data_IF_499132770050
#
_entry.id   IF_499132770050
#
_cell.length_a   1.000
_cell.length_b   1.000
_cell.length_c   1.000
_cell.angle_alpha   90.00
_cell.angle_beta   90.00
_cell.angle_gamma   90.00
#
_symmetry.space_group_name_H-M   'P 1'
#
loop_
_entity.id
_entity.type
_entity.pdbx_description
1 polymer ?
#
# COMPACT_ATOMS: atom_id res chain seq x y z
N UNK A 1 -14.26 -5.16 19.76
CA UNK A 1 -14.94 -6.53 19.29
C UNK A 1 -13.76 -7.61 18.37
N UNK A 2 -13.98 -8.62 18.90
CA UNK A 2 -13.03 -9.79 18.45
C UNK A 2 -13.24 -9.50 16.70
N UNK A 3 -12.42 -9.95 15.91
CA UNK A 3 -12.38 -10.43 14.61
C UNK A 3 -12.90 -11.24 14.04
N UNK A 4 -13.85 -11.24 13.05
CA UNK A 4 -13.93 -12.71 12.88
C UNK A 4 -13.07 -13.49 12.57
N UNK A 5 -13.33 -14.99 12.09
CA UNK A 5 -12.80 -15.99 11.18
C UNK A 5 -13.05 -16.04 10.20
N UNK A 6 -11.72 -15.97 9.26
CA UNK A 6 -12.17 -16.43 7.46
C UNK A 6 -12.67 -17.62 7.27
N UNK A 7 -13.91 -17.47 6.45
CA UNK A 7 -14.94 -18.49 5.76
C UNK A 7 -14.95 -19.57 6.82
N UNK A 8 -15.61 -19.26 7.97
CA UNK A 8 -15.60 -20.32 9.34
C UNK A 8 -14.38 -21.33 9.78
N UNK A 9 -12.86 -20.79 9.22
CA UNK A 9 -11.91 -21.26 9.91
C UNK A 9 -11.91 -21.33 11.29
N UNK A 10 -11.51 -23.20 12.23
CA UNK A 10 -11.00 -23.26 13.72
C UNK A 10 -9.89 -22.40 13.81
N UNK A 11 -9.69 -21.81 14.27
CA UNK A 11 -8.06 -21.63 15.17
C UNK A 11 -8.44 -19.99 15.70
N UNK A 12 -7.52 -19.59 16.23
CA UNK A 12 -7.16 -18.48 17.22
C UNK A 12 -5.24 -17.90 16.47
N UNK A 13 -5.28 -18.39 15.62
CA UNK A 13 -3.58 -17.81 14.64
C UNK A 13 -4.11 -16.55 13.70
N UNK A 14 -2.85 -15.54 13.44
CA UNK A 14 -3.19 -14.54 12.17
C UNK A 14 -3.74 -14.94 11.20
N UNK A 15 -3.47 -16.14 10.24
CA UNK A 15 -3.99 -16.01 8.88
C UNK A 15 -5.41 -17.11 9.26
N UNK A 16 -6.01 -17.18 10.24
CA UNK A 16 -7.28 -17.41 10.82
C UNK A 16 -8.21 -16.11 10.84
N UNK A 17 -8.19 -15.29 11.02
CA UNK A 17 -8.89 -14.18 11.46
C UNK A 17 -8.63 -12.86 10.13
N UNK A 18 -9.93 -12.05 10.01
CA UNK A 18 -10.46 -11.37 8.74
C UNK A 18 -9.28 -10.03 9.00
N UNK A 19 -8.88 -9.61 10.06
CA UNK A 19 -8.24 -8.28 10.26
C UNK A 19 -9.02 -7.11 10.07
N UNK A 20 -10.38 -7.18 10.20
CA UNK A 20 -11.02 -6.14 9.49
C UNK A 20 -10.81 -4.64 10.64
N UNK A 21 -10.84 -4.96 11.84
CA UNK A 21 -10.68 -3.93 12.95
C UNK A 21 -9.35 -3.42 13.22
N UNK A 22 -8.52 -4.06 12.99
CA UNK A 22 -7.10 -4.24 13.51
C UNK A 22 -6.06 -3.59 12.19
N UNK A 23 -6.62 -3.83 11.18
CA UNK A 23 -6.06 -3.05 9.57
C UNK A 23 -6.70 -2.17 9.02
N UNK A 24 -5.73 -1.58 8.30
CA UNK A 24 -6.35 -0.44 7.34
C UNK A 24 -7.28 0.78 7.97
N UNK A 25 -7.50 0.95 8.90
CA UNK A 25 -8.64 1.75 9.31
C UNK A 25 -9.04 3.24 8.97
N UNK A 26 -9.58 3.86 8.57
CA UNK A 26 -9.78 5.29 8.02
C UNK A 26 -8.90 6.00 8.89
N UNK A 27 -8.38 6.08 10.35
CA UNK A 27 -7.66 6.58 10.92
C UNK A 27 -6.15 6.23 10.49
N UNK A 28 -5.51 5.56 10.36
CA UNK A 28 -4.61 5.58 9.40
C UNK A 28 -4.28 6.22 7.77
N UNK A 29 -4.99 6.23 7.57
CA UNK A 29 -4.91 7.13 5.90
C UNK A 29 -5.12 8.47 6.66
N UNK A 30 -5.83 8.85 7.48
CA UNK A 30 -5.89 10.62 7.69
C UNK A 30 -4.70 11.18 8.36
N UNK A 31 -4.16 10.24 9.27
CA UNK A 31 -2.79 10.12 9.74
C UNK A 31 -1.63 10.34 8.89
N UNK A 32 -1.75 9.76 7.89
CA UNK A 32 -0.84 9.82 6.99
C UNK A 32 -1.30 10.81 6.18
N UNK A 33 -2.10 11.53 5.74
CA UNK A 33 -2.48 12.51 4.66
C UNK A 33 -1.66 13.68 6.00
N UNK A 34 -2.01 13.49 6.87
CA UNK A 34 -1.43 14.58 8.25
C UNK A 34 0.44 14.98 8.12
N UNK A 35 0.60 13.56 8.12
CA UNK A 35 1.94 13.31 8.21
C UNK A 35 2.73 14.21 6.28
N UNK A 36 1.80 13.71 5.38
CA UNK A 36 2.27 14.62 4.28
C UNK A 36 2.20 15.94 3.79
N UNK A 37 1.49 16.45 4.79
CA UNK A 37 0.94 17.93 4.66
C UNK A 37 2.00 18.44 5.54
N UNK A 38 2.76 17.77 6.38
CA UNK A 38 3.88 18.19 7.34
C UNK A 38 4.69 18.51 6.64
N UNK A 39 5.46 17.35 5.82
CA UNK A 39 6.47 17.11 5.00
C UNK A 39 6.28 18.19 3.41
N UNK A 40 5.42 18.32 2.87
CA UNK A 40 5.02 18.90 1.77
C UNK A 40 5.41 20.58 2.66
N UNK A 41 4.82 21.04 3.87
CA UNK A 41 4.97 22.12 4.30
C UNK A 41 7.16 22.35 4.53
N UNK A 42 7.38 21.60 4.68
CA UNK A 42 9.05 21.21 4.97
C UNK A 42 9.42 21.83 3.65
N UNK A 43 9.08 20.90 2.70
CA UNK A 43 9.40 21.30 1.14
C UNK A 43 8.98 22.66 0.72
N UNK A 44 8.06 23.06 1.05
CA UNK A 44 7.96 24.59 0.41
C UNK A 44 8.80 25.93 1.32
N UNK A 45 9.08 25.27 2.71
CA UNK A 45 10.07 26.23 3.70
C UNK A 45 11.23 26.21 3.08
N UNK A 46 11.87 25.19 2.78
CA UNK A 46 13.53 25.14 2.23
C UNK A 46 13.30 24.75 0.71
N UNK A 47 12.70 24.54 -0.03
CA UNK A 47 13.15 24.30 -1.39
C UNK A 47 13.26 22.64 -1.42
N UNK A 48 13.09 22.02 -0.68
CA UNK A 48 14.47 20.54 -0.99
C UNK A 48 13.09 19.48 -0.77
N UNK A 49 13.34 18.82 -2.34
CA UNK A 49 12.20 17.83 -2.80
C UNK A 49 12.31 16.84 -1.62
N UNK A 50 11.41 16.38 -1.14
CA UNK A 50 11.00 14.61 -0.31
C UNK A 50 10.07 13.79 -0.83
N UNK A 51 10.02 12.98 -0.03
CA UNK A 51 8.83 11.93 -0.55
C UNK A 51 8.83 11.00 0.98
N UNK A 52 7.51 10.53 0.74
CA UNK A 52 7.28 9.40 1.96
C UNK A 52 7.09 8.45 1.36
N UNK A 53 7.91 6.76 1.64
CA UNK A 53 7.61 5.83 1.01
C UNK A 53 6.94 4.69 2.11
N UNK A 54 5.84 4.01 1.91
CA UNK A 54 4.94 3.07 2.84
C UNK A 54 5.05 2.07 2.75
N UNK A 55 5.84 1.51 3.81
CA UNK A 55 5.93 -0.27 3.39
C UNK A 55 4.32 -0.91 3.75
N UNK A 56 3.32 -1.13 2.73
CA UNK A 56 1.85 -1.97 3.24
C UNK A 56 2.05 -3.32 2.49
N UNK A 57 2.31 -4.61 3.59
CA UNK A 57 2.05 -5.57 2.96
C UNK A 57 0.21 -5.91 3.07
N UNK A 58 -0.16 -5.59 2.19
CA UNK A 58 -2.14 -6.17 1.24
C UNK A 58 -2.11 -6.25 -0.07
N UNK A 59 -3.16 -6.34 -0.67
CA UNK A 59 -3.56 -6.45 -2.00
C UNK A 59 -3.73 -5.21 -3.01
N UNK A 60 -3.17 -5.61 -4.06
CA UNK A 60 -2.73 -3.87 -5.19
C UNK A 60 -4.28 -3.27 -4.43
N UNK A 61 -5.52 -3.53 -4.34
CA UNK A 61 -6.43 -2.94 -4.72
C UNK A 61 -6.46 -1.64 -2.90
N UNK A 62 -5.88 -2.53 -2.08
CA UNK A 62 -5.99 -1.97 -1.17
C UNK A 62 -4.68 -1.07 -0.78
N UNK A 63 -3.08 -1.53 -1.33
CA UNK A 63 -2.26 -0.30 -1.33
C UNK A 63 -2.08 0.98 -2.21
N UNK A 64 -2.93 0.57 -3.10
CA UNK A 64 -3.10 1.58 -4.01
C UNK A 64 -3.57 2.98 -3.90
N UNK A 65 -4.73 2.52 -2.65
CA UNK A 65 -5.26 3.42 -1.77
C UNK A 65 -4.36 4.59 -0.93
N UNK A 66 -3.38 4.23 -0.68
CA UNK A 66 -2.15 4.88 -0.15
C UNK A 66 -1.77 5.66 -0.78
N UNK A 67 -1.49 5.59 -2.06
CA UNK A 67 -0.75 6.98 -2.83
C UNK A 67 -1.31 8.36 -2.61
N UNK A 68 -2.71 8.52 -1.67
CA UNK A 68 -3.44 9.64 -1.11
C UNK A 68 -4.01 10.32 -2.53
N UNK A 69 -4.22 11.32 -2.16
CA UNK A 69 -5.20 12.63 -3.27
C UNK A 69 -4.27 14.07 -3.48
N UNK A 70 -3.99 14.22 -4.75
CA UNK A 70 -3.35 15.88 -5.29
C UNK A 70 -2.17 15.51 -4.64
N UNK A 71 -1.53 16.98 -4.79
CA UNK A 71 0.15 16.82 -5.20
C UNK A 71 0.82 16.84 -4.00
N UNK A 72 -0.08 17.25 -3.00
CA UNK A 72 0.38 17.18 -1.71
C UNK A 72 1.05 15.82 -0.66
N UNK A 73 0.43 14.97 -1.58
CA UNK A 73 -0.05 13.60 -1.30
C UNK A 73 1.77 12.88 -0.68
N UNK A 74 2.85 12.99 -1.88
CA UNK A 74 4.13 12.71 -1.14
C UNK A 74 4.58 11.45 -1.11
N UNK A 75 3.65 10.45 -1.04
CA UNK A 75 3.32 9.47 -0.42
C UNK A 75 3.32 8.01 -1.96
N UNK A 76 4.39 7.17 -1.38
CA UNK A 76 4.60 6.29 -2.46
C UNK A 76 4.42 4.61 -1.55
N UNK A 77 4.05 4.40 -2.03
CA UNK A 77 3.45 3.13 -1.09
C UNK A 77 4.91 1.91 -2.04
N UNK A 78 5.28 1.03 -1.54
CA UNK A 78 6.27 -0.21 -1.94
C UNK A 78 5.66 -0.97 -2.94
N UNK A 79 5.97 -1.30 -3.83
CA UNK A 79 5.30 -2.22 -4.88
C UNK A 79 6.33 -4.37 -4.28
N UNK A 80 5.52 -4.19 -3.78
CA UNK A 80 6.09 -5.99 -3.26
C UNK A 80 5.81 -6.69 -4.51
N UNK A 81 5.24 -6.70 -5.35
CA UNK A 81 4.41 -7.63 -6.32
C UNK A 81 5.10 -8.72 -6.82
N UNK A 82 6.35 -8.28 -7.35
CA UNK A 82 7.72 -9.16 -7.60
C UNK A 82 8.13 -10.12 -6.81
N UNK A 83 8.47 -9.67 -5.21
CA UNK A 83 9.04 -10.16 -4.35
C UNK A 83 7.70 -11.46 -3.61
N UNK A 84 6.41 -11.34 -3.19
CA UNK A 84 5.62 -11.50 -3.19
C UNK A 84 5.01 -13.15 -4.05
N UNK A 85 4.81 -12.62 -5.20
CA UNK A 85 4.27 -13.46 -6.53
C UNK A 85 4.90 -14.28 -7.37
N UNK A 86 6.36 -13.62 -7.55
CA UNK A 86 7.64 -14.02 -8.42
C UNK A 86 8.57 -15.31 -7.24
N UNK A 87 9.06 -16.19 -8.11
CA UNK A 87 9.82 -17.07 -7.32
C UNK A 87 11.03 -17.49 -8.37
N UNK A 88 11.59 -18.41 -8.46
CA UNK A 88 13.07 -19.14 -9.09
C UNK A 88 12.17 -19.69 -10.27
N UNK A 89 10.87 -20.03 -10.59
CA UNK A 89 10.62 -20.85 -11.62
C UNK A 89 9.61 -19.58 -12.38
N UNK A 90 9.49 -18.70 -12.24
CA UNK A 90 8.55 -17.64 -12.37
C UNK A 90 9.03 -17.46 -14.12
N UNK A 91 7.81 -17.13 -15.01
CA UNK A 91 8.14 -17.45 -16.65
C UNK A 91 8.16 -16.00 -17.02
N UNK A 92 8.67 -15.61 -18.14
CA UNK A 92 9.29 -13.91 -18.41
C UNK A 92 7.27 -13.44 -18.83
N UNK A 93 6.37 -14.18 -19.47
CA UNK A 93 4.68 -13.81 -19.47
C UNK A 93 4.17 -13.19 -18.10
N UNK A 94 4.60 -14.51 -16.87
CA UNK A 94 4.61 -14.23 -15.26
C UNK A 94 4.52 -12.79 -14.75
N UNK A 95 6.27 -12.36 -15.03
CA UNK A 95 6.72 -11.22 -14.70
C UNK A 95 5.80 -10.37 -15.46
N UNK A 96 5.89 -10.40 -16.71
CA UNK A 96 5.62 -9.06 -16.88
C UNK A 96 3.43 -8.85 -16.64
N UNK A 97 2.56 -10.47 -16.39
CA UNK A 97 1.49 -10.03 -15.45
C UNK A 97 1.46 -8.92 -14.24
N UNK A 98 2.14 -9.59 -13.59
CA UNK A 98 2.97 -9.02 -12.18
C UNK A 98 2.97 -7.67 -12.69
N UNK A 99 4.01 -7.39 -13.35
CA UNK A 99 4.30 -5.81 -13.73
C UNK A 99 2.49 -5.05 -14.09
N UNK A 100 2.10 -5.41 -14.99
CA UNK A 100 1.27 -5.13 -15.83
C UNK A 100 0.12 -4.66 -14.32
N UNK A 101 -0.74 -5.68 -13.71
CA UNK A 101 -1.14 -5.53 -12.62
C UNK A 101 -0.47 -4.40 -11.99
N UNK A 102 0.24 -4.24 -11.20
CA UNK A 102 0.87 -2.89 -10.65
C UNK A 102 0.51 -1.72 -11.32
N UNK A 103 0.74 -1.53 -12.40
CA UNK A 103 0.94 -0.52 -13.31
C UNK A 103 -0.43 0.10 -13.98
N UNK A 104 -1.46 -1.11 -13.49
CA UNK A 104 -2.76 -0.89 -14.50
C UNK A 104 -3.61 -0.24 -13.47
N UNK A 105 -2.71 -0.65 -11.87
CA UNK A 105 -3.69 -0.45 -10.82
C UNK A 105 -3.25 1.28 -10.14
N UNK A 106 -2.03 1.55 -10.31
CA UNK A 106 -1.20 2.71 -9.91
C UNK A 106 -2.25 4.16 -10.62
N UNK A 107 -2.32 4.53 -9.59
CA UNK A 107 -3.05 6.38 -10.07
C UNK A 107 -2.45 7.18 -11.10
N UNK A 108 -3.00 7.82 -11.77
CA UNK A 108 -2.01 8.46 -12.74
C UNK A 108 -1.58 9.66 -11.79
N UNK A 109 0.04 9.52 -12.10
CA UNK A 109 0.87 10.49 -11.71
C UNK A 109 1.99 9.72 -10.81
N UNK A 110 1.10 8.78 -10.17
CA UNK A 110 1.88 7.94 -9.68
C UNK A 110 3.17 7.46 -9.86
N UNK A 111 4.18 7.10 -8.67
CA UNK A 111 5.51 5.85 -8.96
C UNK A 111 5.21 4.87 -8.60
N UNK A 112 5.76 3.78 -9.30
CA UNK A 112 6.23 2.57 -9.38
C UNK A 112 7.28 2.32 -8.39
#
# INVERSE_FOLDING_TARGET
PDEPPVNGTAGDTYDTQQHNFEMNQPETFTLLQDWAKLVYNMVLSDGRQRAMFLEVYDTIPTTIQYYGTGNESLMFPFDFQLLTQGNQSTRPAEIKQIIDEWMTAMPAGGVA
#
